data_IF_120562842266
#
_entry.id   IF_120562842266
#
_cell.length_a   1.000
_cell.length_b   1.000
_cell.length_c   1.000
_cell.angle_alpha   90.00
_cell.angle_beta   90.00
_cell.angle_gamma   90.00
#
_symmetry.space_group_name_H-M   'P 1'
#
loop_
_entity.id
_entity.type
_entity.pdbx_description
1 polymer ?
#
# COMPACT_ATOMS: atom_id res chain seq x y z
N UNK A 1 -14.32 0.14 44.60
CA UNK A 1 -13.69 -0.62 43.79
C UNK A 1 -12.65 0.14 42.45
N UNK A 2 -11.39 0.60 43.58
CA UNK A 2 -10.18 -0.11 42.76
C UNK A 2 -9.87 -0.06 41.67
N UNK A 3 -9.82 0.50 40.64
CA UNK A 3 -8.26 0.17 40.07
C UNK A 3 -7.18 0.98 40.13
N UNK A 4 -5.86 0.22 40.39
CA UNK A 4 -4.89 0.44 40.42
C UNK A 4 -4.01 1.25 39.75
N UNK A 5 -3.90 2.35 39.87
CA UNK A 5 -2.26 3.08 38.93
C UNK A 5 -0.98 2.35 40.01
N UNK A 6 0.02 1.39 38.92
CA UNK A 6 1.07 0.76 39.25
C UNK A 6 2.09 2.48 38.77
N UNK A 7 1.88 2.79 39.63
CA UNK A 7 3.85 3.54 40.30
C UNK A 7 4.82 2.47 40.10
N UNK A 8 5.43 2.28 38.79
CA UNK A 8 6.54 1.38 38.77
C UNK A 8 7.82 2.81 38.64
N UNK A 9 7.85 2.60 39.85
CA UNK A 9 9.26 3.53 39.96
C UNK A 9 10.41 2.88 39.33
N UNK A 10 10.95 2.68 38.56
CA UNK A 10 12.09 2.22 38.26
C UNK A 10 13.22 3.31 38.07
N UNK A 11 14.14 3.19 39.29
CA UNK A 11 15.19 3.46 38.94
C UNK A 11 16.55 3.29 38.19
N UNK A 12 16.58 3.78 37.01
CA UNK A 12 17.34 3.65 36.09
C UNK A 12 19.13 4.31 36.29
N UNK A 13 19.47 3.57 36.57
CA UNK A 13 20.93 4.60 37.01
C UNK A 13 21.32 5.23 35.94
N UNK A 14 21.53 6.76 35.57
CA UNK A 14 22.39 7.32 34.37
C UNK A 14 23.80 6.67 34.28
N UNK A 15 23.96 5.59 33.28
CA UNK A 15 24.88 5.47 32.64
C UNK A 15 25.10 6.23 31.61
N UNK A 16 25.22 7.63 31.81
CA UNK A 16 25.43 8.39 30.73
C UNK A 16 26.65 7.72 29.60
N UNK A 17 25.91 6.98 28.68
CA UNK A 17 27.16 6.30 27.57
C UNK A 17 26.99 7.95 26.55
N UNK A 18 28.22 8.40 27.03
CA UNK A 18 28.98 9.36 25.73
C UNK A 18 28.68 8.30 24.22
N UNK A 19 27.55 8.88 23.83
CA UNK A 19 27.05 8.52 22.58
C UNK A 19 27.56 9.68 21.31
N UNK A 20 29.28 8.96 21.09
CA UNK A 20 29.57 10.19 19.73
C UNK A 20 28.89 10.26 18.94
N UNK A 21 28.74 11.80 19.44
CA UNK A 21 27.52 12.56 17.94
C UNK A 21 28.10 12.34 16.92
N UNK A 22 29.15 11.51 16.31
CA UNK A 22 29.91 11.70 14.92
C UNK A 22 29.16 10.25 14.14
N UNK A 23 28.45 9.68 14.81
CA UNK A 23 28.04 8.28 14.21
C UNK A 23 26.91 8.04 13.87
N UNK A 24 25.68 9.62 13.65
CA UNK A 24 24.47 8.91 12.55
C UNK A 24 24.62 9.89 11.72
N UNK A 25 25.15 9.69 10.61
CA UNK A 25 24.78 9.60 9.31
C UNK A 25 23.92 10.87 8.97
N UNK A 26 23.01 11.05 9.98
CA UNK A 26 22.03 12.12 9.83
C UNK A 26 22.76 13.72 9.34
N UNK A 27 22.08 14.65 8.33
CA UNK A 27 22.59 15.67 7.73
C UNK A 27 22.43 16.49 9.13
N UNK A 28 24.01 17.21 8.88
CA UNK A 28 23.98 18.44 10.07
C UNK A 28 22.78 19.61 10.07
N UNK A 29 22.09 19.68 11.26
CA UNK A 29 20.75 20.91 10.91
C UNK A 29 21.17 21.99 11.37
N UNK A 30 20.90 23.33 10.68
CA UNK A 30 21.28 24.56 11.18
C UNK A 30 21.04 25.13 12.18
N UNK A 31 19.42 24.45 12.37
CA UNK A 31 18.87 25.19 13.71
C UNK A 31 19.46 24.49 14.96
N UNK A 32 20.59 23.40 14.79
CA UNK A 32 21.36 23.00 16.37
C UNK A 32 22.60 24.12 16.14
N UNK A 33 23.12 24.38 14.97
CA UNK A 33 24.46 25.28 14.97
C UNK A 33 23.76 26.35 16.02
N UNK A 34 22.84 27.14 15.34
CA UNK A 34 22.18 28.30 15.81
C UNK A 34 22.23 28.31 17.55
N UNK A 35 21.41 26.89 17.92
CA UNK A 35 20.83 26.80 19.09
C UNK A 35 22.27 26.61 20.03
N UNK A 36 23.38 25.77 19.97
CA UNK A 36 24.46 25.57 20.41
C UNK A 36 25.35 27.26 20.87
N UNK A 37 24.89 28.01 20.07
CA UNK A 37 25.50 29.59 20.45
C UNK A 37 24.82 30.46 21.40
N UNK A 38 23.55 29.52 21.69
CA UNK A 38 22.50 30.57 22.55
C UNK A 38 22.71 29.96 23.91
N UNK A 39 22.48 30.95 25.07
CA UNK A 39 22.45 30.50 26.53
C UNK A 39 21.07 31.19 27.46
N UNK A 40 21.14 31.16 28.56
CA UNK A 40 20.36 31.72 29.38
C UNK A 40 18.68 31.54 28.78
N UNK A 41 17.94 32.84 28.61
CA UNK A 41 16.79 32.91 28.62
C UNK A 41 16.31 32.66 27.01
N UNK A 42 17.61 33.03 26.29
CA UNK A 42 17.83 33.27 24.83
C UNK A 42 17.82 31.93 23.97
N UNK A 43 18.12 30.93 24.81
CA UNK A 43 18.50 29.32 24.90
C UNK A 43 16.99 28.90 24.85
N UNK A 44 16.38 29.30 25.95
CA UNK A 44 15.23 28.51 26.28
C UNK A 44 14.27 29.06 25.42
N UNK A 45 14.03 30.36 24.47
CA UNK A 45 13.46 30.57 23.80
C UNK A 45 13.24 29.82 22.61
N UNK A 46 14.50 29.99 21.96
CA UNK A 46 14.65 28.66 20.64
C UNK A 46 14.98 27.41 21.09
N UNK A 47 14.86 26.88 21.69
CA UNK A 47 14.59 25.49 22.17
C UNK A 47 13.28 25.25 22.03
N UNK A 48 12.40 25.98 22.88
CA UNK A 48 11.24 25.50 23.18
C UNK A 48 10.16 26.15 21.71
N UNK A 49 10.71 26.86 20.96
CA UNK A 49 9.91 27.29 19.94
C UNK A 49 10.54 26.32 18.45
N UNK A 50 11.26 25.63 18.92
CA UNK A 50 11.92 24.93 17.23
C UNK A 50 10.81 23.61 17.79
N UNK A 51 11.15 23.58 19.24
CA UNK A 51 10.50 21.61 19.74
C UNK A 51 9.21 21.82 19.28
N UNK A 52 8.45 22.99 19.47
CA UNK A 52 7.06 23.43 18.90
C UNK A 52 6.91 22.68 17.38
N UNK A 53 7.80 23.65 16.54
CA UNK A 53 7.50 23.41 15.32
C UNK A 53 7.66 21.45 15.04
N UNK A 54 9.22 21.14 15.45
CA UNK A 54 9.29 19.49 15.26
C UNK A 54 8.02 18.64 15.79
N UNK A 55 7.53 18.96 16.59
CA UNK A 55 6.26 18.05 16.96
C UNK A 55 5.38 18.25 15.91
N UNK A 56 4.81 19.41 15.58
CA UNK A 56 3.99 19.47 14.85
C UNK A 56 4.27 18.48 13.32
N UNK A 57 5.72 18.74 12.81
CA UNK A 57 5.60 17.61 12.06
C UNK A 57 5.63 16.35 12.51
N UNK A 58 5.87 15.78 13.47
CA UNK A 58 5.71 14.26 13.97
C UNK A 58 3.98 14.31 13.97
N UNK A 59 3.23 15.28 14.37
CA UNK A 59 1.88 15.39 14.65
C UNK A 59 1.19 15.09 13.00
N UNK A 60 1.32 15.93 11.98
CA UNK A 60 0.86 15.48 10.57
C UNK A 60 1.37 14.13 9.90
N UNK A 61 2.83 13.72 10.36
CA UNK A 61 3.17 12.56 9.34
C UNK A 61 2.35 11.34 10.25
N UNK A 62 2.19 11.62 11.74
CA UNK A 62 1.42 10.50 12.63
C UNK A 62 -0.54 10.42 12.02
N UNK A 63 -0.75 11.55 11.90
CA UNK A 63 -2.32 11.73 11.51
C UNK A 63 -2.28 11.13 9.98
N UNK A 64 -1.37 11.29 8.78
CA UNK A 64 -1.32 10.76 7.38
C UNK A 64 -1.11 9.62 7.77
N UNK A 65 -0.66 8.62 8.39
CA UNK A 65 -0.24 7.59 8.62
C UNK A 65 -1.56 6.71 8.80
N UNK A 66 -2.22 7.52 9.71
CA UNK A 66 -3.70 6.45 10.43
C UNK A 66 -5.00 6.99 9.62
N UNK A 67 -4.43 7.50 8.24
CA UNK A 67 -5.28 6.93 7.29
C UNK A 67 -5.39 6.04 6.32
N UNK A 68 -4.25 5.51 5.95
CA UNK A 68 -3.56 4.29 5.41
C UNK A 68 -3.31 3.03 6.33
N UNK A 69 -2.83 3.25 7.14
CA UNK A 69 -2.30 2.04 7.90
C UNK A 69 -3.52 0.80 8.34
N UNK A 70 -2.84 -0.28 8.22
CA UNK A 70 -3.99 -1.36 8.72
C UNK A 70 -3.13 -2.36 9.82
N UNK A 71 -1.20 -1.91 10.01
CA UNK A 71 -1.23 -2.66 11.23
C UNK A 71 -1.20 -1.84 12.83
N UNK A 72 -1.79 -2.61 13.58
CA UNK A 72 -2.36 -1.95 14.66
C UNK A 72 -1.42 -1.88 15.95
N UNK A 73 0.31 -2.21 15.49
CA UNK A 73 1.49 -1.40 16.16
C UNK A 73 1.49 -0.03 15.87
N UNK A 74 1.63 0.03 14.07
CA UNK A 74 1.55 1.15 13.73
C UNK A 74 0.90 2.44 14.04
N UNK A 75 -0.35 2.38 13.92
CA UNK A 75 -1.95 2.86 14.31
C UNK A 75 -1.77 3.54 16.23
N UNK A 76 -1.09 2.20 16.67
CA UNK A 76 -1.45 2.60 18.30
C UNK A 76 0.29 3.97 18.47
N UNK A 77 1.20 3.72 17.89
CA UNK A 77 2.34 4.86 17.93
C UNK A 77 1.46 5.74 17.48
N UNK A 78 0.92 6.07 16.13
CA UNK A 78 0.77 7.52 15.55
C UNK A 78 -0.43 8.15 16.48
N UNK A 79 -1.38 7.28 17.12
CA UNK A 79 -2.17 8.09 17.98
C UNK A 79 -1.55 7.76 19.61
N UNK A 80 -0.47 7.89 19.53
CA UNK A 80 0.13 8.13 21.09
C UNK A 80 0.92 9.63 20.73
N UNK A 81 1.70 9.49 19.40
CA UNK A 81 2.78 10.16 18.98
C UNK A 81 1.28 11.92 18.98
N UNK A 82 0.60 11.79 18.81
CA UNK A 82 -0.72 12.78 18.27
C UNK A 82 -0.85 13.10 19.19
N UNK A 83 -1.49 12.41 20.39
CA UNK A 83 -1.86 12.71 21.81
C UNK A 83 -0.72 13.27 22.61
N UNK A 84 0.79 13.00 22.75
CA UNK A 84 1.81 13.23 23.16
C UNK A 84 2.26 14.22 23.31
N UNK A 85 2.46 14.66 21.76
CA UNK A 85 2.79 15.81 21.32
C UNK A 85 2.52 17.02 21.52
N UNK A 86 1.08 17.01 20.98
CA UNK A 86 -0.06 18.17 21.54
C UNK A 86 0.05 18.66 22.73
N UNK A 87 -0.14 17.81 23.37
CA UNK A 87 0.17 18.28 24.83
C UNK A 87 1.45 18.94 25.34
N UNK A 88 2.78 18.23 24.73
CA UNK A 88 3.81 19.14 24.50
C UNK A 88 4.13 20.42 24.33
N UNK A 89 3.50 20.48 22.96
CA UNK A 89 3.40 21.89 22.22
C UNK A 89 2.51 22.65 23.38
N UNK A 90 1.49 22.37 23.57
CA UNK A 90 0.58 23.04 24.61
C UNK A 90 1.48 23.82 25.67
N UNK A 91 1.80 22.69 26.42
CA UNK A 91 3.15 22.63 27.81
C UNK A 91 4.28 24.18 27.11
N UNK A 92 4.91 23.68 26.20
CA UNK A 92 6.12 24.66 25.80
C UNK A 92 5.36 26.23 25.46
N UNK A 93 4.55 26.17 24.64
CA UNK A 93 3.95 27.31 24.57
C UNK A 93 3.13 28.15 25.78
N UNK A 94 2.79 27.40 26.87
CA UNK A 94 2.18 28.15 27.93
C UNK A 94 3.83 28.75 29.08
N UNK A 95 4.31 27.78 28.32
CA UNK A 95 5.70 28.04 29.65
C UNK A 95 6.79 29.51 28.69
N UNK A 96 6.55 29.50 26.99
CA UNK A 96 7.24 30.62 26.23
C UNK A 96 6.52 31.80 26.94
N UNK A 97 5.23 31.83 26.83
CA UNK A 97 4.25 32.80 27.62
C UNK A 97 4.59 33.78 28.92
N UNK A 98 4.35 32.48 29.94
CA UNK A 98 4.00 32.68 31.31
C UNK A 98 5.77 32.88 31.87
N UNK A 99 6.74 32.65 31.52
CA UNK A 99 8.34 32.84 31.64
C UNK A 99 9.26 33.89 31.38
N UNK A 100 8.46 34.18 29.91
CA UNK A 100 9.30 35.30 28.96
C UNK A 100 8.22 36.32 28.20
N UNK A 101 7.09 36.25 28.35
CA UNK A 101 5.90 37.26 27.88
C UNK A 101 5.86 36.68 26.49
N UNK A 102 6.61 36.29 25.63
CA UNK A 102 6.30 36.03 24.47
C UNK A 102 5.50 34.52 23.80
N UNK A 103 5.04 34.67 22.42
CA UNK A 103 4.80 33.72 21.68
C UNK A 103 6.09 32.83 21.25
N UNK A 104 6.09 31.60 20.56
CA UNK A 104 6.54 31.01 19.91
C UNK A 104 6.93 31.88 19.03
N UNK A 105 9.08 31.83 18.91
CA UNK A 105 9.22 32.65 17.67
C UNK A 105 9.44 32.05 16.56
N UNK A 106 8.97 33.00 15.66
CA UNK A 106 8.96 32.84 14.11
C UNK A 106 9.89 32.48 13.55
N UNK A 107 11.43 32.46 13.74
CA UNK A 107 12.52 32.43 13.30
C UNK A 107 12.90 31.36 13.38
N UNK A 108 13.13 30.94 14.77
CA UNK A 108 12.96 29.43 15.04
C UNK A 108 12.09 28.23 14.62
N UNK A 109 10.82 28.60 14.52
CA UNK A 109 10.07 27.96 13.75
C UNK A 109 10.75 28.07 11.99
N UNK A 110 10.92 28.63 11.48
CA UNK A 110 11.10 28.85 10.09
C UNK A 110 12.56 27.96 9.60
N UNK A 111 13.34 28.07 10.75
CA UNK A 111 14.70 27.67 10.39
C UNK A 111 14.60 25.90 10.52
N UNK A 112 13.96 25.24 11.95
CA UNK A 112 13.13 24.23 12.39
C UNK A 112 12.74 23.58 10.84
N UNK A 113 11.73 24.05 10.45
CA UNK A 113 10.66 23.65 8.94
C UNK A 113 11.71 23.42 7.80
N UNK A 114 13.22 24.43 7.72
CA UNK A 114 13.74 24.00 6.74
C UNK A 114 14.49 23.04 6.67
N UNK A 115 15.16 22.77 7.66
CA UNK A 115 15.81 21.25 8.52
C UNK A 115 15.02 20.40 8.28
N UNK A 116 13.59 20.26 8.87
CA UNK A 116 12.46 19.39 8.57
C UNK A 116 12.18 19.07 7.23
N UNK A 117 12.16 20.03 6.33
CA UNK A 117 11.82 19.56 4.87
C UNK A 117 12.75 18.68 4.17
N UNK A 118 14.10 19.36 4.54
CA UNK A 118 15.36 18.88 3.87
C UNK A 118 15.34 17.52 4.25
N UNK A 119 15.07 17.03 5.71
CA UNK A 119 15.12 15.64 6.08
C UNK A 119 13.84 14.91 5.39
N UNK A 120 12.40 15.24 5.36
CA UNK A 120 12.17 14.66 4.40
C UNK A 120 12.18 14.61 3.11
N UNK A 121 12.32 15.66 2.31
CA UNK A 121 13.03 15.64 1.02
C UNK A 121 13.69 14.28 0.83
N UNK A 122 14.94 14.02 1.26
CA UNK A 122 15.55 13.12 1.18
C UNK A 122 14.57 11.37 1.42
N UNK A 123 13.98 11.51 2.40
CA UNK A 123 13.33 10.43 2.97
C UNK A 123 13.26 10.01 1.93
N UNK A 124 11.52 11.10 1.33
CA UNK A 124 11.08 11.07 0.34
C UNK A 124 11.47 10.29 -1.16
N UNK A 125 13.14 11.00 -1.26
CA UNK A 125 13.79 10.35 -2.13
C UNK A 125 14.21 8.47 -2.35
N UNK A 126 14.15 8.25 -0.82
CA UNK A 126 14.40 7.22 -0.49
C UNK A 126 13.05 6.01 -0.38
N UNK A 127 12.15 6.58 -0.86
CA UNK A 127 10.92 5.53 -0.48
C UNK A 127 9.96 5.21 -1.52
N UNK A 128 10.92 5.40 -2.98
CA UNK A 128 10.09 3.97 -3.85
C UNK A 128 10.15 2.84 -3.47
N UNK A 129 8.98 2.48 -3.41
CA UNK A 129 8.39 0.85 -3.63
C UNK A 129 8.42 0.62 -1.89
N UNK A 130 8.39 1.24 -1.12
CA UNK A 130 7.98 1.02 0.18
C UNK A 130 6.79 0.77 0.64
N UNK A 131 6.06 0.02 1.76
CA UNK A 131 5.10 0.04 2.11
C UNK A 131 4.59 1.25 3.31
N UNK A 132 3.61 1.89 3.65
CA UNK A 132 3.35 3.18 3.95
C UNK A 132 3.69 3.28 5.46
N UNK A 133 3.47 1.69 6.09
CA UNK A 133 4.01 1.63 7.40
C UNK A 133 5.49 1.73 7.71
N UNK A 134 5.98 1.13 6.71
CA UNK A 134 7.80 1.04 6.17
C UNK A 134 8.10 2.58 6.52
N UNK A 135 7.68 2.96 5.44
CA UNK A 135 7.85 4.54 5.02
C UNK A 135 7.78 5.23 6.60
N UNK A 136 6.81 5.60 7.33
CA UNK A 136 6.20 6.04 8.76
C UNK A 136 7.04 6.01 9.81
N UNK A 137 7.61 4.65 9.84
CA UNK A 137 8.86 4.10 10.55
C UNK A 137 10.16 4.32 10.17
N UNK A 138 10.35 4.33 9.25
CA UNK A 138 11.93 4.82 8.70
C UNK A 138 12.00 6.29 8.82
N UNK A 139 10.78 6.95 8.69
CA UNK A 139 10.98 8.51 8.77
C UNK A 139 11.05 8.84 10.28
N UNK A 140 10.27 8.47 10.54
CA UNK A 140 10.30 8.78 12.68
C UNK A 140 11.09 8.38 13.20
N UNK A 141 12.18 7.69 12.80
CA UNK A 141 13.42 7.00 13.62
C UNK A 141 14.42 8.39 13.43
N UNK A 142 14.41 8.88 12.40
CA UNK A 142 15.58 10.65 12.16
C UNK A 142 15.06 11.26 13.01
N UNK A 143 13.24 11.70 13.04
CA UNK A 143 13.30 12.62 13.54
C UNK A 143 12.66 12.25 14.74
N UNK A 144 12.88 11.40 15.54
CA UNK A 144 13.07 11.17 16.84
C UNK A 144 14.77 11.36 17.41
N UNK A 145 15.34 11.02 16.30
CA UNK A 145 16.61 11.67 16.93
C UNK A 145 17.06 13.03 17.23
N UNK A 146 16.71 13.76 15.97
CA UNK A 146 16.75 15.06 16.05
C UNK A 146 16.04 15.91 17.43
N UNK A 147 15.08 15.53 17.78
CA UNK A 147 14.38 15.55 19.01
C UNK A 147 15.26 15.51 20.72
N UNK A 148 16.02 14.62 20.48
CA UNK A 148 16.60 13.81 21.17
C UNK A 148 18.06 14.05 21.77
N UNK A 149 18.63 14.81 20.40
CA UNK A 149 20.10 16.03 19.92
C UNK A 149 19.82 17.30 20.71
N UNK A 150 18.57 17.93 20.43
CA UNK A 150 18.01 18.89 20.55
C UNK A 150 17.75 19.14 22.00
N UNK A 151 17.25 17.61 22.88
CA UNK A 151 16.95 17.68 24.42
C UNK A 151 17.88 17.49 25.36
N UNK A 152 19.29 16.56 24.56
CA UNK A 152 20.63 16.76 25.34
C UNK A 152 21.55 17.92 25.55
N UNK A 153 21.28 18.96 24.13
CA UNK A 153 21.80 20.10 24.53
C UNK A 153 20.55 20.82 25.39
N UNK A 154 19.70 20.62 25.95
CA UNK A 154 18.89 21.41 26.98
C UNK A 154 19.05 20.85 28.32
N UNK A 155 19.38 19.93 28.34
CA UNK A 155 19.84 19.35 29.46
C UNK A 155 21.74 20.03 29.95
N UNK A 156 22.05 20.79 29.26
CA UNK A 156 22.85 21.18 29.13
C UNK A 156 23.08 22.58 29.51
N UNK A 157 22.34 23.53 28.40
CA UNK A 157 22.47 24.62 28.57
C UNK A 157 20.87 25.69 29.43
N UNK A 158 19.59 24.90 29.65
CA UNK A 158 18.60 25.36 29.66
C UNK A 158 19.11 25.88 30.90
N UNK A 159 17.80 27.28 31.15
CA UNK A 159 17.91 28.35 32.14
C UNK A 159 17.52 27.49 33.30
N UNK A 160 15.65 27.16 33.21
CA UNK A 160 14.60 26.62 34.07
C UNK A 160 14.96 25.06 34.08
N UNK A 161 14.71 24.61 35.40
CA UNK A 161 14.99 23.22 35.58
C UNK A 161 13.81 22.58 35.40
N UNK A 162 12.68 22.78 35.09
CA UNK A 162 11.35 22.45 34.82
C UNK A 162 11.84 22.29 33.04
N UNK A 163 12.33 23.07 32.23
CA UNK A 163 12.68 22.12 30.87
C UNK A 163 13.60 21.79 31.00
N UNK A 164 14.60 21.18 31.71
CA UNK A 164 15.58 20.30 31.94
C UNK A 164 14.58 19.15 32.14
N UNK A 165 13.94 19.23 32.63
CA UNK A 165 13.39 17.97 33.39
C UNK A 165 12.45 17.80 31.75
N UNK A 166 11.81 18.21 31.09
CA UNK A 166 11.09 17.75 30.30
C UNK A 166 12.03 17.52 28.95
N UNK A 167 13.48 18.13 28.55
CA UNK A 167 14.59 17.22 28.08
C UNK A 167 14.15 16.11 28.35
N UNK A 168 14.73 15.66 29.61
CA UNK A 168 15.17 14.37 30.02
C UNK A 168 13.54 13.33 29.60
N UNK A 169 12.56 13.78 29.74
CA UNK A 169 11.15 13.21 29.48
C UNK A 169 11.02 12.99 28.28
N UNK A 170 11.70 13.64 27.15
CA UNK A 170 11.57 13.70 25.78
C UNK A 170 12.68 12.74 25.45
N UNK A 171 13.87 12.33 25.75
CA UNK A 171 15.08 11.95 25.74
C UNK A 171 14.30 10.27 25.92
N UNK A 172 13.76 9.67 26.94
CA UNK A 172 13.57 8.92 27.64
C UNK A 172 12.54 8.18 26.27
N UNK A 173 11.38 8.77 26.38
CA UNK A 173 10.65 7.97 25.19
C UNK A 173 11.03 8.42 24.39
N UNK A 174 11.42 9.58 23.56
CA UNK A 174 11.69 9.09 21.69
C UNK A 174 13.03 8.38 21.62
N UNK A 175 13.50 8.08 22.92
CA UNK A 175 14.74 6.73 22.70
C UNK A 175 13.98 5.03 22.88
N UNK A 176 13.21 5.18 23.42
CA UNK A 176 12.26 4.00 23.28
C UNK A 176 11.52 3.59 21.84
N UNK A 177 10.62 4.36 21.44
CA UNK A 177 10.16 4.58 20.18
C UNK A 177 11.06 4.04 19.30
N UNK A 178 12.28 4.69 19.24
CA UNK A 178 13.31 4.71 18.16
C UNK A 178 13.60 2.55 18.29
N UNK A 179 13.92 2.14 19.62
CA UNK A 179 14.29 0.79 19.71
C UNK A 179 12.88 0.52 19.25
N UNK A 180 11.95 0.45 19.44
CA UNK A 180 10.59 -0.25 19.18
C UNK A 180 10.08 0.17 17.65
N UNK A 181 10.54 1.25 17.03
CA UNK A 181 10.18 0.92 15.46
C UNK A 181 11.64 0.13 15.22
N UNK A 182 12.24 0.05 14.95
CA UNK A 182 13.61 -0.47 14.75
C UNK A 182 13.12 -2.02 14.81
N UNK A 183 12.94 -2.72 16.16
CA UNK A 183 12.28 -3.89 15.80
C UNK A 183 11.13 -4.45 15.25
N UNK A 184 10.27 -3.52 15.01
CA UNK A 184 8.93 -3.20 14.12
C UNK A 184 9.33 -3.78 12.48
N UNK A 185 10.55 -2.85 11.90
CA UNK A 185 11.17 -2.86 10.74
C UNK A 185 11.59 -4.08 10.28
N UNK A 186 12.02 -4.96 11.55
CA UNK A 186 12.32 -6.26 11.27
C UNK A 186 11.38 -7.09 10.90
N UNK A 187 10.16 -7.12 11.64
CA UNK A 187 8.97 -7.80 11.65
C UNK A 187 7.75 -7.78 10.86
N UNK A 188 8.31 -6.20 10.26
CA UNK A 188 7.29 -5.37 9.27
C UNK A 188 7.14 -6.49 7.58
N UNK A 189 6.82 -7.79 7.56
CA UNK A 189 6.89 -8.20 6.18
C UNK A 189 6.94 -7.20 5.26
N UNK A 190 8.07 -7.15 4.30
CA UNK A 190 7.57 -6.60 3.13
C UNK A 190 6.80 -7.81 2.24
N UNK A 191 5.33 -6.75 1.61
CA UNK A 191 3.96 -6.65 1.07
C UNK A 191 4.27 -7.87 0.65
N UNK A 192 3.39 -8.86 1.16
CA UNK A 192 3.23 -10.36 0.81
C UNK A 192 3.34 -10.40 -1.18
N UNK A 193 3.74 -10.86 -1.36
CA UNK A 193 3.59 -10.75 -3.31
C UNK A 193 2.05 -10.98 -3.59
N UNK A 194 1.67 -10.30 -4.58
CA UNK A 194 0.88 -10.54 -5.07
C UNK A 194 -0.25 -11.85 -5.09
N UNK A 195 0.94 -12.55 -5.29
CA UNK A 195 0.71 -14.22 -5.63
C UNK A 195 0.88 -15.42 -4.82
N UNK A 196 1.02 -14.68 -3.61
CA UNK A 196 0.99 -15.24 -1.92
C UNK A 196 -0.07 -16.45 -2.21
N UNK A 197 -1.24 -16.00 -2.43
CA UNK A 197 -2.58 -16.73 -2.45
C UNK A 197 -2.73 -17.75 -3.65
N UNK A 198 -1.78 -17.86 -4.55
CA UNK A 198 -1.56 -19.09 -5.78
C UNK A 198 -0.62 -19.67 -5.26
N UNK A 199 0.33 -19.35 -4.18
CA UNK A 199 0.75 -20.62 -3.66
C UNK A 199 0.34 -22.41 -3.06
N UNK A 200 -1.10 -22.20 -2.49
CA UNK A 200 -2.05 -23.62 -2.17
C UNK A 200 -2.64 -23.47 -3.49
N UNK A 201 -2.54 -22.95 -5.07
CA UNK A 201 -3.12 -23.71 -5.96
C UNK A 201 -2.56 -24.68 -6.35
N UNK A 202 -3.08 -25.97 -6.94
CA UNK A 202 -2.27 -26.95 -7.70
C UNK A 202 -1.72 -26.10 -9.25
N UNK A 203 -2.68 -25.03 -9.77
CA UNK A 203 -2.35 -24.50 -10.79
C UNK A 203 -2.28 -23.41 -10.52
N UNK A 204 -0.84 -22.68 -10.20
CA UNK A 204 -0.33 -21.68 -9.77
C UNK A 204 0.39 -20.30 -11.07
N UNK A 205 -0.20 -20.57 -12.35
CA UNK A 205 0.08 -20.14 -13.51
C UNK A 205 -1.41 -19.33 -13.54
N UNK A 206 -2.27 -19.68 -12.89
CA UNK A 206 -4.00 -19.01 -13.42
C UNK A 206 -4.23 -18.51 -11.96
N UNK A 207 -5.04 -17.56 -12.01
CA UNK A 207 -6.16 -17.40 -10.70
C UNK A 207 -7.12 -18.33 -10.38
N UNK A 208 -8.26 -18.32 -9.16
CA UNK A 208 -8.75 -18.79 -9.07
C UNK A 208 -9.98 -19.35 -10.34
N UNK A 209 -10.33 -17.65 -10.27
CA UNK A 209 -11.15 -17.18 -11.13
C UNK A 209 -11.38 -17.49 -12.79
N UNK A 210 -9.95 -17.33 -13.39
CA UNK A 210 -9.55 -18.22 -14.38
C UNK A 210 -9.67 -19.33 -14.46
N UNK A 211 -9.01 -19.95 -14.35
CA UNK A 211 -9.69 -22.27 -13.43
C UNK A 211 -11.12 -22.00 -14.04
N UNK A 212 -11.70 -21.37 -12.65
CA UNK A 212 -13.26 -21.49 -12.69
C UNK A 212 -14.02 -21.61 -14.17
N UNK A 213 -13.58 -20.25 -15.08
CA UNK A 213 -13.93 -19.66 -16.22
C UNK A 213 -13.22 -20.29 -17.40
N UNK A 214 -12.31 -20.96 -16.62
CA UNK A 214 -11.98 -22.12 -18.02
C UNK A 214 -12.82 -23.77 -17.69
N UNK A 215 -13.11 -23.98 -17.26
CA UNK A 215 -13.45 -25.19 -16.52
C UNK A 215 -15.13 -25.37 -16.57
N UNK A 216 -16.00 -23.90 -16.50
CA UNK A 216 -17.08 -23.78 -16.75
C UNK A 216 -17.47 -23.03 -18.39
N UNK A 217 -16.38 -22.90 -19.53
CA UNK A 217 -16.35 -22.80 -20.40
C UNK A 217 -16.64 -21.22 -21.02
N UNK A 218 -16.79 -20.00 -19.53
CA UNK A 218 -16.84 -18.92 -20.06
C UNK A 218 -15.72 -18.62 -20.93
N UNK A 219 -16.50 -17.96 -21.73
CA UNK A 219 -15.83 -17.13 -22.76
C UNK A 219 -15.44 -15.42 -22.73
N UNK A 220 -14.75 -15.19 -21.58
CA UNK A 220 -14.44 -14.08 -21.30
C UNK A 220 -13.69 -13.36 -21.69
N UNK A 221 -13.22 -13.18 -22.85
CA UNK A 221 -12.28 -11.88 -23.99
C UNK A 221 -12.51 -12.97 -25.03
N UNK A 222 -12.54 -13.80 -25.41
CA UNK A 222 -12.02 -15.08 -26.41
C UNK A 222 -13.03 -14.29 -27.76
N UNK A 223 -14.08 -13.76 -27.47
CA UNK A 223 -15.08 -13.66 -28.55
C UNK A 223 -14.96 -12.23 -28.75
N UNK A 224 -14.27 -11.46 -28.25
CA UNK A 224 -14.95 -9.85 -27.61
C UNK A 224 -13.96 -8.95 -28.75
N UNK A 225 -13.19 -9.58 -30.13
CA UNK A 225 -13.11 -8.92 -31.07
C UNK A 225 -14.53 -9.53 -31.84
N UNK A 226 -15.24 -10.52 -31.82
CA UNK A 226 -16.24 -10.50 -32.92
C UNK A 226 -17.32 -9.89 -32.19
N UNK A 227 -17.95 -9.73 -31.36
CA UNK A 227 -19.05 -9.09 -30.25
C UNK A 227 -18.91 -7.55 -30.58
N UNK A 228 -17.26 -6.91 -30.36
CA UNK A 228 -17.33 -5.31 -30.75
C UNK A 228 -16.85 -4.95 -32.32
N UNK A 229 -17.39 -5.71 -33.08
CA UNK A 229 -17.37 -5.64 -34.34
C UNK A 229 -18.60 -5.91 -35.10
N UNK A 230 -19.52 -6.39 -34.34
CA UNK A 230 -21.02 -6.01 -34.42
C UNK A 230 -21.83 -8.00 -35.30
N UNK A 231 -20.60 -8.84 -34.60
CA UNK A 231 -20.69 -10.02 -34.99
C UNK A 231 -21.64 -10.75 -33.44
N UNK A 232 -22.68 -10.89 -33.19
CA UNK A 232 -23.75 -11.16 -32.07
C UNK A 232 -23.42 -12.88 -31.66
N UNK A 233 -22.81 -12.95 -30.36
CA UNK A 233 -22.88 -13.85 -29.72
C UNK A 233 -24.18 -14.79 -29.26
N UNK A 234 -23.90 -15.97 -28.99
CA UNK A 234 -25.92 -16.82 -29.50
C UNK A 234 -26.52 -16.82 -27.46
N UNK A 235 -25.23 -16.62 -26.75
CA UNK A 235 -26.08 -16.34 -25.50
C UNK A 235 -27.24 -15.15 -24.75
N UNK A 236 -26.33 -14.01 -25.56
CA UNK A 236 -27.06 -12.67 -25.28
C UNK A 236 -28.14 -12.69 -26.88
N UNK A 237 -27.60 -13.18 -28.18
CA UNK A 237 -29.54 -13.28 -28.89
C UNK A 237 -30.00 -13.90 -28.25
N UNK A 238 -29.99 -15.20 -27.85
CA UNK A 238 -31.04 -15.90 -27.00
C UNK A 238 -31.51 -15.35 -26.08
N UNK A 239 -31.08 -14.51 -25.12
CA UNK A 239 -31.72 -13.90 -24.18
C UNK A 239 -32.46 -12.49 -24.38
N UNK A 240 -32.64 -11.86 -26.17
CA UNK A 240 -32.75 -10.89 -26.47
C UNK A 240 -33.94 -11.43 -27.64
N UNK A 241 -33.95 -12.94 -27.37
CA UNK A 241 -34.93 -13.61 -28.53
C UNK A 241 -36.39 -12.95 -29.12
N UNK A 242 -37.23 -12.24 -27.91
CA UNK A 242 -38.49 -11.25 -28.01
C UNK A 242 -38.24 -10.62 -28.88
N UNK A 243 -37.29 -9.68 -28.28
CA UNK A 243 -37.00 -7.96 -28.24
C UNK A 243 -36.50 -7.87 -30.31
N UNK A 244 -35.57 -8.69 -30.46
CA UNK A 244 -35.40 -9.69 -31.86
C UNK A 244 -36.11 -10.19 -32.73
N UNK A 245 -36.93 -10.78 -32.23
CA UNK A 245 -38.17 -11.14 -33.15
C UNK A 245 -37.67 -12.13 -33.85
N UNK A 246 -36.81 -13.31 -33.24
CA UNK A 246 -36.35 -14.64 -33.91
C UNK A 246 -37.50 -15.66 -34.12
N UNK A 247 -37.59 -16.52 -35.47
CA UNK A 247 -38.10 -17.10 -35.31
C UNK A 247 -37.86 -18.26 -34.76
N UNK A 248 -38.43 -19.21 -34.06
CA UNK A 248 -38.98 -20.50 -33.90
C UNK A 248 -37.58 -21.65 -34.63
N UNK A 249 -37.24 -21.09 -35.90
CA UNK A 249 -36.28 -21.81 -36.52
C UNK A 249 -35.00 -21.40 -35.81
N UNK A 250 -34.86 -19.80 -35.78
CA UNK A 250 -33.50 -19.38 -35.49
C UNK A 250 -32.93 -19.23 -34.47
N UNK A 251 -34.23 -19.95 -33.10
CA UNK A 251 -33.96 -20.05 -31.86
C UNK A 251 -33.20 -21.26 -31.83
N UNK A 252 -33.98 -22.37 -32.33
CA UNK A 252 -33.23 -23.48 -32.48
C UNK A 252 -32.37 -24.04 -32.86
N UNK A 253 -31.58 -23.42 -33.72
CA UNK A 253 -30.43 -23.20 -34.66
C UNK A 253 -29.31 -22.77 -33.83
N UNK A 254 -29.46 -21.60 -33.15
CA UNK A 254 -28.19 -20.76 -32.23
C UNK A 254 -28.68 -21.04 -30.81
N UNK A 255 -29.58 -22.17 -30.38
CA UNK A 255 -29.41 -23.22 -29.41
C UNK A 255 -28.35 -24.27 -29.60
N UNK A 256 -28.37 -25.01 -30.66
CA UNK A 256 -27.24 -25.77 -30.83
C UNK A 256 -26.01 -25.41 -30.82
N UNK A 257 -25.58 -24.09 -31.57
CA UNK A 257 -24.85 -23.15 -31.77
C UNK A 257 -24.14 -23.34 -30.01
N UNK A 258 -24.94 -22.41 -29.77
CA UNK A 258 -24.70 -22.27 -28.02
C UNK A 258 -24.00 -23.45 -27.10
N UNK A 259 -24.68 -24.56 -27.21
CA UNK A 259 -24.46 -25.97 -26.64
C UNK A 259 -23.22 -26.70 -27.14
N UNK A 260 -22.97 -26.67 -28.45
CA UNK A 260 -21.62 -26.90 -29.46
C UNK A 260 -20.83 -26.19 -28.67
N UNK A 261 -20.94 -24.75 -28.81
CA UNK A 261 -19.93 -23.60 -28.25
C UNK A 261 -19.44 -24.18 -26.81
N UNK A 262 -19.86 -23.75 -26.22
CA UNK A 262 -20.33 -24.49 -24.84
C UNK A 262 -19.56 -25.74 -24.23
N UNK A 263 -20.11 -27.06 -24.76
CA UNK A 263 -19.18 -28.10 -24.79
C UNK A 263 -17.78 -27.98 -25.15
N UNK A 264 -17.68 -27.66 -26.27
CA UNK A 264 -16.01 -27.58 -26.58
C UNK A 264 -15.50 -26.57 -25.52
N UNK A 265 -16.19 -25.53 -25.49
CA UNK A 265 -15.02 -24.40 -24.77
C UNK A 265 -14.62 -25.13 -22.93
N UNK A 266 -15.55 -25.95 -22.50
CA UNK A 266 -15.13 -26.29 -21.09
C UNK A 266 -14.74 -28.07 -21.68
N UNK A 267 -14.60 -28.33 -22.59
CA UNK A 267 -13.68 -29.71 -23.36
C UNK A 267 -11.73 -29.13 -22.94
N UNK A 268 -12.12 -27.54 -23.78
CA UNK A 268 -10.54 -26.90 -24.17
C UNK A 268 -10.24 -26.48 -22.62
N UNK A 269 -11.16 -25.93 -21.67
CA UNK A 269 -10.67 -25.58 -20.80
C UNK A 269 -10.11 -26.65 -19.65
N UNK A 270 -10.89 -27.58 -19.55
CA UNK A 270 -10.50 -28.72 -18.65
C UNK A 270 -8.71 -28.78 -19.16
N UNK A 271 -8.34 -29.03 -20.40
CA UNK A 271 -7.45 -29.50 -21.04
C UNK A 271 -6.20 -28.46 -20.73
N UNK A 272 -6.83 -27.04 -20.73
CA UNK A 272 -5.85 -26.13 -20.49
C UNK A 272 -5.60 -25.85 -18.97
N UNK A 273 -6.61 -26.30 -18.14
CA UNK A 273 -6.25 -26.62 -16.62
C UNK A 273 -5.18 -27.75 -16.41
N UNK A 274 -5.58 -28.55 -17.13
CA UNK A 274 -4.41 -29.98 -16.91
C UNK A 274 -3.13 -29.38 -17.20
N UNK A 275 -2.45 -29.08 -18.34
CA UNK A 275 -1.43 -28.71 -18.90
C UNK A 275 -0.96 -27.70 -17.81
N UNK A 276 -1.52 -26.42 -17.61
CA UNK A 276 -1.15 -25.48 -16.16
C UNK A 276 -0.70 -25.96 -15.14
N UNK A 277 -1.39 -27.06 -14.73
CA UNK A 277 -0.97 -28.27 -13.75
C UNK A 277 0.04 -28.74 -14.06
N UNK A 278 0.40 -29.27 -14.84
CA UNK A 278 0.87 -30.13 -15.41
C UNK A 278 2.30 -29.01 -15.31
N UNK A 279 2.54 -27.98 -16.07
CA UNK A 279 4.15 -27.32 -16.22
C UNK A 279 3.99 -26.71 -14.45
N UNK A 280 2.90 -26.19 -13.62
CA UNK A 280 3.03 -25.78 -12.20
C UNK A 280 3.64 -27.13 -11.72
N UNK A 281 3.51 -28.22 -11.92
CA UNK A 281 4.07 -29.07 -10.93
C UNK A 281 5.62 -29.34 -11.59
N UNK A 282 6.29 -29.48 -12.82
CA UNK A 282 7.09 -29.74 -13.19
C UNK A 282 8.01 -28.20 -13.14
N UNK A 283 8.00 -27.36 -12.59
CA UNK A 283 8.51 -25.90 -12.52
C UNK A 283 8.83 -26.17 -10.73
N UNK A 284 7.42 -26.86 -10.27
CA UNK A 284 7.86 -26.86 -8.43
C UNK A 284 8.87 -28.00 -8.38
N UNK A 285 8.93 -29.22 -9.09
CA UNK A 285 9.83 -30.27 -8.90
C UNK A 285 11.20 -30.00 -9.22
N UNK A 286 11.01 -29.10 -9.95
CA UNK A 286 12.39 -28.89 -10.64
C UNK A 286 13.13 -29.94 -11.92
N UNK A 287 12.09 -30.52 -12.15
CA UNK A 287 12.40 -31.46 -12.95
C UNK A 287 12.32 -30.30 -14.86
N UNK A 288 11.81 -29.45 -15.13
CA UNK A 288 11.37 -28.77 -16.10
C UNK A 288 12.68 -28.14 -17.08
N UNK A 289 12.54 -28.85 -18.51
CA UNK A 289 14.22 -28.36 -19.53
C UNK A 289 13.45 -27.29 -20.26
N UNK A 290 14.29 -26.52 -20.74
CA UNK A 290 13.90 -25.61 -22.19
C UNK A 290 13.36 -26.12 -23.06
N UNK A 291 13.48 -27.50 -23.22
CA UNK A 291 12.83 -28.40 -24.28
C UNK A 291 11.42 -28.28 -24.00
N UNK A 292 11.41 -29.49 -23.22
CA UNK A 292 10.22 -29.79 -22.19
C UNK A 292 9.38 -28.10 -22.13
N UNK A 293 9.47 -27.19 -22.09
CA UNK A 293 8.91 -25.95 -21.73
C UNK A 293 8.53 -25.09 -22.60
N UNK A 294 9.46 -25.90 -23.87
CA UNK A 294 9.01 -25.10 -25.50
C UNK A 294 7.61 -25.70 -25.34
N UNK A 295 8.27 -27.58 -25.64
CA UNK A 295 6.82 -28.21 -26.08
C UNK A 295 5.10 -27.79 -25.42
N UNK A 296 5.21 -28.14 -24.14
CA UNK A 296 4.44 -27.49 -23.18
C UNK A 296 3.66 -26.08 -23.36
N UNK A 297 4.39 -24.98 -23.73
CA UNK A 297 3.92 -23.65 -24.21
C UNK A 297 3.21 -23.62 -25.55
N UNK A 298 3.86 -24.58 -26.21
CA UNK A 298 3.38 -24.74 -27.83
C UNK A 298 1.75 -25.31 -27.91
N UNK A 299 1.64 -26.49 -26.98
CA UNK A 299 0.85 -27.08 -26.85
C UNK A 299 -0.35 -26.40 -26.12
N UNK A 300 0.26 -25.53 -25.17
CA UNK A 300 -0.69 -24.39 -24.46
C UNK A 300 -1.40 -23.45 -25.52
N UNK A 301 -0.45 -22.76 -26.43
CA UNK A 301 -0.82 -22.11 -27.06
C UNK A 301 -1.81 -22.12 -28.35
N UNK A 302 -1.58 -23.91 -28.71
CA UNK A 302 -2.47 -24.36 -29.51
C UNK A 302 -3.85 -24.33 -28.77
N UNK A 303 -4.03 -25.18 -27.81
CA UNK A 303 -5.26 -24.93 -26.84
C UNK A 303 -5.93 -24.03 -26.76
N UNK A 304 -5.59 -22.88 -26.36
CA UNK A 304 -6.05 -21.47 -26.29
C UNK A 304 -6.72 -20.87 -27.84
N UNK A 305 -5.33 -21.31 -28.82
CA UNK A 305 -6.12 -20.52 -29.73
C UNK A 305 -7.41 -21.50 -30.39
N UNK A 306 -7.53 -22.80 -30.60
CA UNK A 306 -8.65 -23.62 -30.25
C UNK A 306 -10.24 -23.26 -29.47
N UNK A 307 -9.47 -22.66 -28.22
CA UNK A 307 -10.45 -22.60 -27.30
C UNK A 307 -11.71 -20.65 -28.16
N UNK A 308 -10.68 -19.86 -28.44
CA UNK A 308 -10.60 -18.58 -29.35
C UNK A 308 -11.38 -18.97 -30.48
N UNK A 309 -11.14 -19.82 -31.29
CA UNK A 309 -11.74 -20.44 -32.42
C UNK A 309 -13.63 -20.69 -32.12
N UNK A 310 -13.30 -21.53 -31.06
CA UNK A 310 -14.75 -22.27 -30.52
C UNK A 310 -15.40 -21.26 -30.54
N UNK A 311 -14.98 -19.78 -29.58
CA UNK A 311 -15.82 -18.49 -29.70
C UNK A 311 -16.12 -17.54 -30.89
N UNK A 312 -15.09 -17.40 -31.23
CA UNK A 312 -15.30 -16.65 -32.61
C UNK A 312 -16.43 -17.55 -33.66
N UNK A 313 -16.04 -18.69 -34.15
CA UNK A 313 -17.09 -19.28 -34.68
C UNK A 313 -18.37 -19.38 -34.37
N UNK A 314 -18.91 -19.27 -33.15
CA UNK A 314 -19.78 -19.45 -32.56
C UNK A 314 -20.48 -18.18 -32.96
N UNK A 315 -19.72 -16.79 -32.50
CA UNK A 315 -20.56 -15.49 -33.41
C UNK A 315 -20.58 -15.69 -34.94
N UNK A 316 -19.84 -15.98 -35.27
CA UNK A 316 -19.55 -15.93 -37.00
C UNK A 316 -20.91 -16.71 -37.64
N UNK A 317 -21.24 -17.69 -37.04
CA UNK A 317 -22.29 -18.95 -37.19
C UNK A 317 -23.73 -18.39 -37.11
N UNK A 318 -23.88 -17.31 -35.45
CA UNK A 318 -25.04 -16.83 -35.48
C UNK A 318 -25.37 -15.43 -36.23
N UNK A 319 -23.77 -14.87 -36.42
CA UNK A 319 -24.27 -13.40 -37.65
C UNK A 319 -25.05 -13.72 -38.77
N UNK A 320 -24.54 -14.83 -39.28
CA UNK A 320 -25.65 -15.57 -40.36
C UNK A 320 -26.78 -15.76 -40.56
N UNK A 321 -27.32 -16.18 -38.79
CA UNK A 321 -28.74 -16.46 -39.13
C UNK A 321 -29.33 -15.36 -38.92
N UNK A 322 -28.96 -14.37 -38.49
CA UNK A 322 -29.98 -12.98 -38.32
C UNK A 322 -29.51 -11.75 -39.46
N UNK A 323 -30.79 -11.38 -39.51
CA UNK A 323 -30.91 -10.10 -40.32
C UNK A 323 -30.05 -9.05 -40.12
N UNK A 324 -30.00 -8.24 -41.40
CA UNK A 324 -29.09 -6.75 -41.02
C UNK A 324 -29.94 -6.27 -39.74
N UNK A 325 -31.48 -6.17 -40.10
CA UNK A 325 -32.34 -5.38 -39.37
C UNK A 325 -32.39 -5.70 -37.67
N UNK A 326 -31.90 -7.23 -36.73
CA UNK A 326 -31.77 -7.91 -35.88
C UNK A 326 -30.29 -8.09 -35.43
N UNK A 327 -29.30 -7.64 -36.29
CA UNK A 327 -27.84 -7.20 -35.31
C UNK A 327 -28.00 -6.04 -35.24
N UNK A 328 -28.72 -4.88 -36.22
CA UNK A 328 -28.93 -3.25 -36.17
C UNK A 328 -29.26 -3.08 -33.92
N UNK A 329 -30.30 -4.25 -34.00
CA UNK A 329 -31.26 -4.05 -32.78
C UNK A 329 -30.25 -4.91 -31.42
N UNK A 330 -29.76 -5.76 -32.29
CA UNK A 330 -28.76 -6.66 -31.02
C UNK A 330 -27.86 -5.45 -30.67
N UNK A 331 -27.08 -4.44 -31.47
CA UNK A 331 -25.99 -3.86 -30.93
C UNK A 331 -27.13 -2.43 -30.04
N UNK A 332 -28.00 -1.82 -30.75
CA UNK A 332 -28.78 -1.42 -29.54
C UNK A 332 -28.46 -1.64 -28.11
N UNK A 333 -29.44 -3.56 -28.14
CA UNK A 333 -29.90 -4.07 -26.85
C UNK A 333 -28.41 -3.72 -25.99
N UNK A 334 -27.56 -4.19 -26.53
CA UNK A 334 -26.21 -4.24 -26.26
C UNK A 334 -25.34 -2.78 -25.28
N UNK A 335 -25.78 -1.76 -26.56
CA UNK A 335 -24.94 -0.58 -25.69
C UNK A 335 -24.01 -0.41 -26.76
N UNK A 336 -23.93 -0.96 -27.82
CA UNK A 336 -23.28 -0.94 -28.71
C UNK A 336 -23.72 0.30 -29.79
N UNK A 337 -25.08 0.33 -30.26
CA UNK A 337 -25.52 1.50 -30.87
C UNK A 337 -25.58 2.97 -30.85
N UNK A 338 -24.20 3.66 -30.57
CA UNK A 338 -23.76 5.36 -30.56
C UNK A 338 -22.42 5.22 -30.66
N UNK A 339 -21.33 5.84 -30.72
CA UNK A 339 -21.65 6.85 -31.98
C UNK A 339 -21.55 6.46 -32.56
#
# INVERSE_FOLDING_TARGET
>A
MIRRIVALTLALGLALAQTDHSQHGGMPMKSMGALERLSGKDFDIAYMSMMIDHHKGAVEMAQAILKVSKDARVRKAAQDIVAVQNKEIGQLTAWLKGWYGVAPSRMYMDMMRGDMKAMMDAAMAGMKGKSPDRAFLEGMIPHHQDAIDMSELALKKANKPELKKFAREVIAVQSREIGQYREWLKTLAAAPSPYVAQLESPVRGLSAQEVEDLLAGRGAGYARTAELNGHPGPAHVLEFKEQLGLSPQQVAEIGRIRERMAQGAKALGARIVAEEKALSEAFAGGKITPEALQERLLALGALYAELRMVHLKAHLEVTLLLSRQQILRYNQLRGYGAS
#
